data_IF_858379988531
#
_entry.id   IF_858379988531
#
_cell.length_a   1.000
_cell.length_b   1.000
_cell.length_c   1.000
_cell.angle_alpha   90.00
_cell.angle_beta   90.00
_cell.angle_gamma   90.00
#
_symmetry.space_group_name_H-M   'P 1'
#
loop_
_entity.id
_entity.type
_entity.pdbx_description
1 polymer ?
#
# COMPACT_ATOMS: atom_id res chain seq x y z
N UNK A 1 28.72 -26.57 18.27
CA UNK A 1 27.99 -25.81 19.49
C UNK A 1 26.97 -25.14 20.01
N UNK A 2 25.26 -25.43 20.44
CA UNK A 2 24.96 -24.65 20.03
C UNK A 2 24.56 -23.75 21.33
N UNK A 3 25.03 -22.45 22.01
CA UNK A 3 25.00 -21.98 23.13
C UNK A 3 23.97 -21.72 23.75
N UNK A 4 23.18 -22.64 24.47
CA UNK A 4 22.03 -23.12 25.73
C UNK A 4 21.93 -21.62 26.92
N UNK A 5 22.91 -21.03 27.00
CA UNK A 5 23.31 -19.92 27.82
C UNK A 5 22.98 -18.18 27.58
N UNK A 6 22.42 -18.23 26.25
CA UNK A 6 21.99 -16.80 25.60
C UNK A 6 20.67 -16.10 26.44
N UNK A 7 21.21 -15.89 27.48
CA UNK A 7 20.89 -14.68 28.09
C UNK A 7 20.68 -13.16 27.08
N UNK A 8 19.35 -12.97 27.38
CA UNK A 8 18.43 -11.60 26.42
C UNK A 8 19.20 -10.24 27.16
N UNK A 9 19.84 -9.75 25.51
CA UNK A 9 21.01 -8.27 26.19
C UNK A 9 19.83 -7.59 26.79
N UNK A 10 20.56 -6.31 27.37
CA UNK A 10 20.01 -5.13 27.50
C UNK A 10 19.00 -5.14 26.24
N UNK A 11 19.45 -4.50 25.62
CA UNK A 11 18.66 -3.80 23.97
C UNK A 11 17.71 -5.19 23.81
N UNK A 12 17.71 -6.39 23.71
CA UNK A 12 16.79 -7.34 23.62
C UNK A 12 15.77 -7.34 24.37
N UNK A 13 15.59 -6.76 25.28
CA UNK A 13 14.81 -6.16 27.01
C UNK A 13 14.07 -5.12 26.32
N UNK A 14 14.79 -3.89 25.96
CA UNK A 14 13.86 -3.18 25.28
C UNK A 14 13.16 -3.50 23.93
N UNK A 15 14.01 -3.76 23.43
CA UNK A 15 13.21 -4.47 21.98
C UNK A 15 11.99 -5.18 21.91
N UNK A 16 12.34 -6.12 23.07
CA UNK A 16 10.74 -6.67 23.50
C UNK A 16 9.57 -5.94 24.47
N UNK A 17 9.83 -4.96 25.31
CA UNK A 17 9.06 -3.79 25.41
C UNK A 17 8.44 -3.17 24.70
N UNK A 18 9.40 -2.78 23.31
CA UNK A 18 8.73 -1.90 22.66
C UNK A 18 7.71 -2.35 21.49
N UNK A 19 7.93 -3.84 21.00
CA UNK A 19 7.42 -4.77 20.16
C UNK A 19 6.22 -5.55 21.11
N UNK A 20 5.92 -5.59 22.62
CA UNK A 20 4.71 -6.08 23.53
C UNK A 20 4.05 -4.79 23.31
N UNK A 21 4.29 -3.62 23.34
CA UNK A 21 3.85 -2.33 23.79
C UNK A 21 2.64 -1.39 22.00
N UNK A 22 3.48 -2.12 21.14
CA UNK A 22 2.72 -1.87 19.83
C UNK A 22 1.61 -2.80 19.63
N UNK A 23 2.15 -4.25 19.99
CA UNK A 23 0.98 -5.44 19.74
C UNK A 23 -0.36 -5.44 20.79
N UNK A 24 -0.16 -5.24 21.75
CA UNK A 24 -1.38 -4.40 22.81
C UNK A 24 -1.91 -3.23 22.04
N UNK A 25 -1.00 -2.22 21.63
CA UNK A 25 -1.84 -0.96 20.92
C UNK A 25 -2.74 -1.22 19.63
N UNK A 26 -1.81 -2.31 18.47
CA UNK A 26 -2.43 -2.79 17.77
C UNK A 26 -4.01 -3.83 17.99
N UNK A 27 -4.00 -4.54 18.84
CA UNK A 27 -5.02 -5.07 19.15
C UNK A 27 -6.30 -4.38 19.73
N UNK A 28 -5.97 -3.14 20.01
CA UNK A 28 -7.01 -2.08 20.07
C UNK A 28 -8.17 -1.54 18.69
N UNK A 29 -7.40 -1.79 18.00
CA UNK A 29 -8.03 -1.31 16.55
C UNK A 29 -9.06 -2.53 15.85
N UNK A 30 -10.26 -1.60 15.81
CA UNK A 30 -11.29 -2.57 15.19
C UNK A 30 -10.52 -3.41 13.80
N UNK A 31 -11.11 -4.69 13.77
CA UNK A 31 -10.59 -5.43 12.51
C UNK A 31 -11.97 -4.45 11.30
N UNK A 32 -11.05 -5.07 10.34
CA UNK A 32 -11.18 -4.51 9.55
C UNK A 32 -12.35 -6.04 8.54
N UNK A 33 -13.63 -5.64 8.57
CA UNK A 33 -14.64 -6.33 7.84
C UNK A 33 -15.25 -6.70 6.54
N UNK A 34 -14.17 -6.08 5.70
CA UNK A 34 -13.99 -5.91 4.15
C UNK A 34 -12.84 -6.77 3.93
N UNK A 35 -12.29 -7.22 2.46
CA UNK A 35 -11.16 -7.46 2.19
C UNK A 35 -10.68 -6.28 1.37
N UNK A 36 -9.47 -6.20 1.79
CA UNK A 36 -8.78 -4.79 0.86
C UNK A 36 -8.35 -5.41 -0.95
N UNK A 37 -8.52 -3.87 -1.16
CA UNK A 37 -8.25 -4.51 -2.78
C UNK A 37 -6.87 -4.64 -2.97
N UNK A 38 -6.01 -4.22 -2.22
CA UNK A 38 -4.77 -4.62 -2.49
C UNK A 38 -4.23 -6.01 -2.36
N UNK A 39 -4.90 -6.95 -1.37
CA UNK A 39 -5.06 -8.22 -1.33
C UNK A 39 -5.37 -8.85 -3.23
N UNK A 40 -5.64 -8.47 -3.59
CA UNK A 40 -6.75 -9.14 -4.65
C UNK A 40 -5.63 -9.65 -5.94
N UNK A 41 -4.42 -8.94 -5.77
CA UNK A 41 -2.98 -9.60 -6.64
C UNK A 41 -2.41 -10.98 -5.88
N UNK A 42 -2.66 -11.43 -4.90
CA UNK A 42 -2.16 -11.92 -4.51
C UNK A 42 -2.71 -13.63 -4.54
N UNK A 43 -1.37 -13.92 -5.20
CA UNK A 43 -1.11 -15.62 -5.63
C UNK A 43 -2.50 -16.59 -4.96
N UNK A 44 -2.37 -16.70 -3.88
CA UNK A 44 -3.04 -17.92 -3.39
C UNK A 44 -4.54 -17.86 -2.93
N UNK A 45 -5.72 -18.13 -3.82
CA UNK A 45 -6.67 -17.80 -3.78
C UNK A 45 -7.46 -18.29 -2.46
N UNK A 46 -7.31 -19.27 -1.69
CA UNK A 46 -7.42 -19.73 -0.45
C UNK A 46 -7.12 -19.30 0.83
N UNK A 47 -6.32 -18.19 0.50
CA UNK A 47 -5.72 -17.15 1.77
C UNK A 47 -6.86 -16.05 1.32
N UNK A 48 -6.96 -15.26 0.15
CA UNK A 48 -7.97 -14.57 0.09
C UNK A 48 -9.46 -15.05 0.99
N UNK A 49 -10.08 -16.36 0.35
CA UNK A 49 -10.86 -17.12 0.87
C UNK A 49 -11.19 -16.92 2.28
N UNK A 50 -10.20 -17.18 2.84
CA UNK A 50 -10.10 -17.04 4.49
C UNK A 50 -10.27 -15.72 4.85
N UNK A 51 -9.14 -14.39 4.24
CA UNK A 51 -9.16 -13.31 4.63
C UNK A 51 -11.11 -12.63 4.58
N UNK A 52 -11.62 -13.33 3.39
CA UNK A 52 -12.55 -12.98 3.02
C UNK A 52 -14.10 -13.46 3.76
N UNK A 53 -13.76 -14.74 4.43
CA UNK A 53 -14.81 -15.24 5.31
C UNK A 53 -14.54 -14.95 6.91
N UNK A 54 -13.46 -13.84 7.13
CA UNK A 54 -12.87 -13.41 8.49
C UNK A 54 -12.64 -15.19 9.40
N UNK A 55 -12.24 -16.01 8.54
CA UNK A 55 -11.43 -17.39 9.28
C UNK A 55 -10.81 -16.86 10.33
N UNK A 56 -10.86 -17.63 11.89
CA UNK A 56 -9.27 -17.50 12.78
C UNK A 56 -8.60 -17.58 12.25
N UNK A 57 -7.41 -17.04 12.60
CA UNK A 57 -6.13 -16.70 12.72
C UNK A 57 -5.36 -17.66 12.70
N UNK A 58 -4.46 -18.68 13.24
CA UNK A 58 -3.70 -19.50 13.92
C UNK A 58 -2.86 -18.39 14.84
N UNK A 59 -2.88 -18.88 16.08
CA UNK A 59 -2.47 -17.93 17.12
C UNK A 59 -1.12 -17.18 17.13
N UNK A 60 -0.06 -18.33 16.25
CA UNK A 60 1.08 -17.86 16.12
C UNK A 60 1.17 -16.48 14.48
N UNK A 61 0.43 -16.33 13.75
CA UNK A 61 0.19 -15.36 12.92
C UNK A 61 -0.20 -14.04 12.72
N UNK A 62 -0.15 -14.18 14.42
CA UNK A 62 -0.64 -12.54 14.66
C UNK A 62 0.87 -11.85 14.20
N UNK A 63 0.77 -10.05 14.29
CA UNK A 63 1.53 -9.20 13.73
C UNK A 63 2.93 -9.78 14.59
N UNK A 64 3.86 -9.47 14.64
CA UNK A 64 4.91 -9.08 15.31
C UNK A 64 5.18 -8.21 15.59
N UNK A 65 5.85 -7.26 16.53
CA UNK A 65 6.18 -5.88 16.82
C UNK A 65 6.86 -5.36 15.82
N UNK A 66 7.98 -6.29 15.22
CA UNK A 66 9.05 -5.73 14.18
C UNK A 66 8.30 -5.96 12.53
N UNK A 67 7.36 -6.27 12.16
CA UNK A 67 6.05 -6.24 11.45
C UNK A 67 5.45 -4.95 11.22
N UNK A 68 4.78 -4.45 12.51
CA UNK A 68 4.06 -3.09 13.23
C UNK A 68 5.57 -2.47 12.99
N UNK A 69 6.47 -2.03 13.25
CA UNK A 69 7.52 -1.33 12.81
C UNK A 69 7.38 -1.07 11.28
N UNK A 70 7.93 -2.01 10.37
CA UNK A 70 7.74 -2.18 8.91
C UNK A 70 6.91 -1.43 8.56
N UNK A 71 5.40 -1.26 8.95
CA UNK A 71 4.16 -0.79 8.35
C UNK A 71 4.34 0.56 9.02
N UNK A 72 4.60 0.88 10.22
CA UNK A 72 4.73 2.39 10.55
C UNK A 72 5.90 3.03 9.59
N UNK A 73 6.93 2.58 9.51
CA UNK A 73 8.08 3.19 8.65
C UNK A 73 7.35 3.42 7.11
N UNK A 74 6.54 2.09 6.70
CA UNK A 74 6.09 2.54 5.52
C UNK A 74 5.37 3.63 5.51
N UNK A 75 4.34 4.12 6.25
CA UNK A 75 3.15 5.32 5.97
C UNK A 75 4.09 6.27 6.07
N UNK A 76 5.35 6.81 7.23
CA UNK A 76 6.55 8.06 7.64
C UNK A 76 6.77 7.66 5.82
N UNK A 77 7.20 6.83 5.46
CA UNK A 77 7.90 7.55 3.28
C UNK A 77 6.76 7.74 3.03
N UNK A 78 5.78 7.12 3.14
CA UNK A 78 4.26 7.61 2.41
C UNK A 78 3.77 9.04 2.48
N UNK A 79 4.20 9.54 3.52
CA UNK A 79 4.08 10.97 4.00
C UNK A 79 4.86 11.95 3.36
N UNK A 80 6.23 11.37 3.58
CA UNK A 80 7.17 12.31 3.11
C UNK A 80 7.20 12.21 1.34
N UNK A 81 6.80 11.20 1.12
CA UNK A 81 6.75 11.28 -0.65
C UNK A 81 5.50 12.29 -1.00
N UNK A 82 4.46 12.45 -0.23
CA UNK A 82 3.63 13.02 -0.74
C UNK A 82 3.81 14.41 -0.01
N UNK A 83 4.88 15.56 0.74
CA UNK A 83 5.32 16.10 0.70
C UNK A 83 6.38 16.88 -0.52
N UNK A 84 7.38 15.55 -1.00
CA UNK A 84 8.21 15.43 -1.93
C UNK A 84 7.73 16.27 -3.33
N UNK A 85 6.07 15.50 -3.61
CA UNK A 85 5.63 15.55 -4.95
C UNK A 85 4.92 16.47 -4.95
N UNK A 86 4.21 17.48 -3.85
CA UNK A 86 3.52 18.45 -3.35
C UNK A 86 4.64 19.72 -3.61
N UNK A 87 5.86 19.73 -3.18
CA UNK A 87 7.53 20.37 -3.34
C UNK A 87 7.45 20.77 -4.66
N UNK A 88 7.44 19.48 -5.57
CA UNK A 88 8.03 19.27 -6.66
C UNK A 88 6.63 20.14 -7.41
N UNK A 89 5.86 20.57 -7.18
CA UNK A 89 4.60 21.46 -8.34
C UNK A 89 3.76 20.45 -8.59
N UNK A 90 3.41 18.90 -7.75
CA UNK A 90 2.02 18.19 -8.00
C UNK A 90 0.93 18.84 -7.50
N UNK A 91 -0.08 19.00 -7.68
CA UNK A 91 -1.38 18.39 -7.12
C UNK A 91 -1.51 17.36 -7.09
N UNK A 92 -1.67 16.98 -5.34
CA UNK A 92 -1.49 15.50 -5.02
C UNK A 92 -2.99 15.51 -4.02
N UNK A 93 -3.62 15.08 -4.06
CA UNK A 93 -5.46 14.97 -3.81
C UNK A 93 -4.81 13.05 -3.29
N UNK A 94 -4.90 13.62 -1.30
CA UNK A 94 -4.42 12.29 -0.65
C UNK A 94 -6.09 12.50 0.22
N UNK A 95 -7.07 12.80 0.54
CA UNK A 95 -7.96 12.94 1.24
C UNK A 95 -8.82 14.07 0.64
N UNK A 96 -10.47 13.22 0.82
CA UNK A 96 -11.49 13.99 -0.07
C UNK A 96 -12.00 15.64 1.15
N UNK A 97 -12.20 16.59 0.06
CA UNK A 97 -11.90 17.95 0.16
C UNK A 97 -13.00 18.31 1.31
N UNK A 98 -13.92 17.48 1.94
CA UNK A 98 -15.27 17.74 3.16
C UNK A 98 -15.26 17.30 4.10
N UNK A 99 -14.01 17.24 5.19
CA UNK A 99 -14.16 16.66 6.62
C UNK A 99 -13.32 18.15 7.23
N UNK A 100 -13.91 18.34 7.71
CA UNK A 100 -13.30 19.74 8.74
C UNK A 100 -12.27 19.27 10.24
N UNK A 101 -12.75 17.88 10.10
CA UNK A 101 -12.32 16.98 11.13
C UNK A 101 -10.30 16.91 11.14
N UNK A 102 -9.34 17.55 11.87
CA UNK A 102 -7.86 17.53 11.75
C UNK A 102 -7.70 16.27 12.62
N UNK A 103 -8.26 15.20 12.54
CA UNK A 103 -8.19 13.53 13.02
C UNK A 103 -8.62 12.15 12.48
N UNK A 104 -9.28 12.94 11.26
CA UNK A 104 -9.68 11.56 10.55
C UNK A 104 -8.90 11.43 9.06
N UNK A 105 -8.22 10.43 8.92
CA UNK A 105 -7.68 10.32 8.11
C UNK A 105 -8.10 9.26 6.78
N UNK A 106 -9.19 10.03 6.51
CA UNK A 106 -10.27 9.12 5.26
C UNK A 106 -9.68 9.52 4.46
N UNK A 107 -8.97 8.13 3.48
CA UNK A 107 -8.32 8.01 2.27
C UNK A 107 -9.16 7.73 1.05
N UNK A 108 -8.98 8.41 -0.08
CA UNK A 108 -9.51 8.27 -1.53
C UNK A 108 -9.71 7.07 -1.23
N UNK A 109 -11.19 6.75 -1.84
CA UNK A 109 -11.27 4.92 -2.21
C UNK A 109 -12.86 4.64 -2.83
N UNK A 110 -12.78 3.25 -2.92
CA UNK A 110 -13.98 2.80 -3.72
C UNK A 110 -14.71 1.80 -1.83
N UNK A 111 -15.94 1.06 -2.88
CA UNK A 111 -16.75 0.38 -2.34
C UNK A 111 -17.59 -0.65 -2.85
N UNK A 112 -16.98 -1.77 -3.07
CA UNK A 112 -17.90 -2.67 -3.81
C UNK A 112 -18.14 -3.88 -3.28
N UNK A 113 -19.25 -5.19 -4.04
CA UNK A 113 -19.43 -5.83 -3.49
C UNK A 113 -20.61 -5.84 -1.92
N UNK A 114 -21.14 -4.63 -2.09
CA UNK A 114 -21.95 -4.72 -0.69
C UNK A 114 -20.96 -4.24 0.21
N UNK A 115 -19.72 -3.85 0.13
CA UNK A 115 -18.83 -3.01 1.32
C UNK A 115 -17.68 -4.65 1.45
N UNK A 116 -18.26 -5.36 0.97
CA UNK A 116 -17.04 -6.90 1.59
C UNK A 116 -15.73 -6.42 0.39
N UNK A 117 -15.56 -5.40 -0.17
CA UNK A 117 -14.41 -4.99 -0.72
C UNK A 117 -13.93 -4.00 -0.90
N UNK A 118 -12.84 -3.26 -0.32
CA UNK A 118 -12.79 -1.84 -0.58
C UNK A 118 -11.55 -1.44 -1.08
N UNK A 119 -10.73 -0.61 -1.65
CA UNK A 119 -9.42 -0.21 -2.02
C UNK A 119 -9.54 1.21 -1.15
N UNK A 120 -8.28 1.67 -1.15
CA UNK A 120 -7.98 3.21 -0.50
C UNK A 120 -6.48 3.14 -1.60
N UNK A 121 -6.51 4.46 -2.21
CA UNK A 121 -5.72 4.48 -2.96
C UNK A 121 -4.83 5.96 -1.76
N UNK A 122 -3.37 5.57 -2.59
CA UNK A 122 -2.21 6.48 -1.76
C UNK A 122 -2.41 7.84 -2.31
N UNK A 123 -3.20 8.27 -3.30
CA UNK A 123 -3.18 9.50 -3.97
C UNK A 123 -4.20 9.57 -5.07
N UNK A 124 -4.15 10.98 -5.97
CA UNK A 124 -4.74 10.98 -6.88
C UNK A 124 -3.87 12.35 -7.40
N UNK A 125 -3.25 12.32 -8.30
CA UNK A 125 -2.57 13.40 -9.31
C UNK A 125 -3.50 14.07 -10.15
N UNK A 126 -4.01 15.57 -9.88
CA UNK A 126 -5.18 16.55 -10.58
C UNK A 126 -4.38 17.35 -11.44
N UNK A 127 -3.12 17.90 -11.48
CA UNK A 127 -2.31 18.20 -12.12
C UNK A 127 -0.93 18.23 -11.70
N UNK A 128 0.21 18.13 -12.79
CA UNK A 128 1.61 18.18 -12.69
C UNK A 128 2.11 18.92 -13.25
N UNK A 129 3.73 19.48 -12.92
CA UNK A 129 4.11 20.42 -13.76
C UNK A 129 4.17 19.96 -15.31
N UNK A 130 4.29 21.00 -16.44
CA UNK A 130 3.88 20.95 -17.24
C UNK A 130 5.21 19.64 -18.46
N UNK A 131 4.69 18.79 -19.17
CA UNK A 131 5.40 18.11 -19.79
C UNK A 131 5.91 16.35 -18.78
N UNK A 132 5.45 16.14 -17.75
CA UNK A 132 6.24 15.45 -16.99
C UNK A 132 5.08 14.16 -16.78
N UNK A 133 3.94 14.47 -16.56
CA UNK A 133 2.77 13.11 -16.74
C UNK A 133 2.13 13.47 -18.23
N UNK A 134 1.78 12.22 -18.91
CA UNK A 134 1.26 12.19 -20.17
C UNK A 134 -0.14 12.78 -19.94
N UNK A 135 -1.03 12.52 -19.10
CA UNK A 135 -2.10 13.32 -18.51
C UNK A 135 -2.58 12.59 -17.41
N UNK A 136 -4.06 14.07 -16.65
CA UNK A 136 -4.57 14.15 -15.74
C UNK A 136 -5.97 13.78 -15.13
N UNK A 137 -6.95 13.25 -14.70
CA UNK A 137 -6.22 12.59 -13.29
C UNK A 137 -5.37 11.41 -13.39
N UNK A 138 -4.02 11.21 -12.32
CA UNK A 138 -3.47 9.77 -12.42
C UNK A 138 -3.81 9.32 -11.17
N UNK A 139 -3.91 8.26 -11.01
CA UNK A 139 -3.15 7.92 -9.75
C UNK A 139 -2.22 7.24 -9.19
N UNK A 140 -1.69 7.76 -8.21
CA UNK A 140 -0.92 7.70 -7.84
C UNK A 140 -0.86 6.55 -6.49
N UNK A 141 0.56 6.12 -6.18
CA UNK A 141 0.43 4.51 -5.67
C UNK A 141 1.91 4.78 -5.29
N UNK A 142 2.55 4.90 -3.90
CA UNK A 142 3.76 4.58 -3.46
C UNK A 142 4.03 3.21 -2.63
N UNK A 143 5.69 2.97 -2.52
CA UNK A 143 5.86 2.13 -1.77
C UNK A 143 7.28 2.07 -1.15
N UNK A 144 7.54 1.68 -0.05
CA UNK A 144 8.94 1.67 0.33
C UNK A 144 9.53 -0.12 0.35
N UNK A 145 10.64 0.11 -0.55
CA UNK A 145 10.67 -1.27 -0.78
C UNK A 145 12.62 -1.22 0.07
N UNK A 146 13.26 -2.26 0.51
CA UNK A 146 14.50 -2.58 0.86
C UNK A 146 15.20 -2.52 -0.10
N UNK A 147 16.53 -2.87 -0.36
CA UNK A 147 17.60 -2.30 -1.49
C UNK A 147 17.61 -3.33 -2.36
N UNK A 148 17.22 -4.65 -2.06
CA UNK A 148 17.18 -5.85 -2.96
C UNK A 148 16.02 -5.81 -3.67
N UNK A 149 15.00 -5.27 -2.79
CA UNK A 149 13.70 -5.33 -4.16
C UNK A 149 13.45 -4.09 -4.47
N UNK A 150 14.15 -2.94 -4.55
CA UNK A 150 14.26 -2.13 -4.74
C UNK A 150 14.94 -1.99 -6.11
N UNK A 151 16.25 -2.77 -5.94
CA UNK A 151 16.95 -2.70 -7.70
C UNK A 151 16.23 -3.73 -8.17
N UNK A 152 15.81 -4.53 -7.64
CA UNK A 152 15.19 -5.71 -8.94
C UNK A 152 14.06 -5.22 -9.65
N UNK A 153 13.13 -4.29 -8.79
CA UNK A 153 11.62 -3.73 -9.14
C UNK A 153 12.63 -2.39 -10.19
N UNK A 154 13.98 -1.49 -10.20
CA UNK A 154 14.54 -0.73 -10.73
C UNK A 154 14.84 -1.33 -12.36
N UNK A 155 15.27 -2.15 -11.98
CA UNK A 155 16.30 -3.08 -13.37
C UNK A 155 15.12 -3.85 -14.11
N UNK A 156 13.75 -4.12 -13.72
CA UNK A 156 12.88 -5.35 -14.48
C UNK A 156 11.51 -3.91 -14.17
N UNK A 157 11.31 -3.20 -14.25
CA UNK A 157 9.74 -2.38 -14.08
C UNK A 157 9.05 -3.29 -12.78
N UNK A 158 7.45 -2.38 -12.50
CA UNK A 158 6.88 -2.48 -11.70
C UNK A 158 6.81 -4.03 -12.08
N UNK A 159 5.70 -4.25 -13.03
CA UNK A 159 4.89 -5.65 -13.33
C UNK A 159 5.81 -6.96 -13.65
N UNK A 160 6.74 -6.85 -13.80
CA UNK A 160 7.71 -7.91 -13.69
C UNK A 160 8.13 -8.47 -11.93
N UNK A 161 8.73 -7.52 -11.61
CA UNK A 161 9.59 -7.35 -10.29
C UNK A 161 8.25 -7.69 -9.22
N UNK A 162 7.04 -7.20 -9.32
CA UNK A 162 5.60 -6.96 -8.33
C UNK A 162 4.81 -6.84 -8.63
N UNK A 163 4.19 -7.73 -9.59
CA UNK A 163 3.17 -8.47 -10.03
C UNK A 163 1.86 -8.18 -9.41
N UNK A 164 1.75 -7.97 -7.76
CA UNK A 164 0.95 -7.83 -6.62
C UNK A 164 0.71 -6.47 -6.80
N UNK A 165 1.92 -6.01 -7.26
CA UNK A 165 1.41 -4.35 -6.86
C UNK A 165 0.73 -3.63 -8.32
N UNK A 166 1.40 -4.67 -9.28
CA UNK A 166 0.94 -3.93 -10.67
C UNK A 166 -0.90 -3.93 -10.86
N UNK A 167 -0.63 -5.54 -10.51
CA UNK A 167 -2.05 -5.70 -10.03
C UNK A 167 -3.06 -4.63 -9.37
N UNK A 168 -2.64 -4.60 -7.98
CA UNK A 168 -3.66 -3.30 -7.25
C UNK A 168 -3.58 -2.16 -8.10
N UNK A 169 -2.61 -1.72 -8.93
CA UNK A 169 -2.50 0.19 -9.54
C UNK A 169 -3.86 -0.43 -10.62
N UNK A 170 -3.67 -1.69 -11.32
CA UNK A 170 -5.09 -2.06 -12.18
C UNK A 170 -6.05 -2.07 -11.98
N UNK A 171 -6.59 -2.84 -10.73
CA UNK A 171 -7.66 -2.53 -9.94
C UNK A 171 -8.69 -1.40 -9.34
N UNK A 172 -7.37 -0.38 -8.58
CA UNK A 172 -7.45 0.65 -8.27
C UNK A 172 -7.70 1.61 -9.61
N UNK A 173 -7.44 1.76 -10.80
CA UNK A 173 -7.72 2.29 -11.81
C UNK A 173 -9.01 2.23 -12.31
N UNK A 174 -9.41 0.67 -12.12
CA UNK A 174 -10.61 0.50 -12.99
C UNK A 174 -11.92 0.75 -11.95
N UNK A 175 -11.51 0.39 -10.53
CA UNK A 175 -12.56 0.63 -9.53
C UNK A 175 -12.93 2.56 -9.31
N UNK A 176 -11.95 3.15 -9.59
CA UNK A 176 -11.87 4.43 -9.21
C UNK A 176 -12.53 5.07 -10.74
N UNK A 177 -13.13 4.53 -11.22
CA UNK A 177 -13.22 5.19 -12.51
C UNK A 177 -14.34 5.93 -12.62
N UNK A 178 -15.67 5.75 -11.60
CA UNK A 178 -16.85 5.62 -11.22
C UNK A 178 -16.76 7.02 -10.13
N UNK A 179 -15.79 7.14 -9.86
CA UNK A 179 -15.45 8.19 -8.92
C UNK A 179 -14.61 9.13 -8.64
N UNK A 180 -13.67 9.23 -9.72
CA UNK A 180 -12.33 10.06 -10.95
C UNK A 180 -12.54 9.67 -12.54
N UNK A 181 -13.48 9.89 -12.86
CA UNK A 181 -14.06 10.41 -14.49
C UNK A 181 -12.60 9.94 -15.06
N UNK A 182 -11.87 9.26 -16.17
CA UNK A 182 -11.10 9.49 -16.83
C UNK A 182 -9.63 8.51 -16.16
N UNK A 183 -9.94 8.69 -14.49
CA UNK A 183 -8.43 8.00 -14.23
C UNK A 183 -7.87 6.58 -14.85
N UNK A 184 -8.73 6.14 -15.54
CA UNK A 184 -8.12 4.59 -16.39
C UNK A 184 -7.75 4.82 -17.30
N UNK A 185 -8.16 6.16 -18.24
CA UNK A 185 -7.58 6.99 -19.33
C UNK A 185 -5.79 7.42 -19.13
N UNK A 186 -5.36 7.40 -18.55
CA UNK A 186 -4.42 8.08 -17.96
C UNK A 186 -3.28 6.74 -16.98
N UNK A 187 -1.92 6.70 -17.47
CA UNK A 187 -0.94 6.02 -16.54
C UNK A 187 -1.09 6.21 -15.03
N UNK A 188 -0.95 5.31 -13.95
CA UNK A 188 -0.56 5.53 -13.11
C UNK A 188 0.82 5.90 -12.74
N UNK A 189 1.01 7.17 -11.55
CA UNK A 189 2.35 7.10 -11.38
C UNK A 189 2.90 6.31 -10.41
N UNK A 190 3.49 5.20 -10.35
CA UNK A 190 3.79 4.37 -9.07
C UNK A 190 5.50 4.80 -8.26
N UNK A 191 5.47 5.03 -7.12
CA UNK A 191 6.95 5.24 -6.58
C UNK A 191 7.29 4.35 -5.53
N UNK A 192 8.57 4.14 -5.79
CA UNK A 192 9.05 3.53 -5.05
C UNK A 192 10.56 3.75 -4.15
N UNK A 193 10.83 3.61 -2.93
CA UNK A 193 11.63 4.85 -1.72
C UNK A 193 12.32 3.41 -1.52
N UNK A 194 13.68 3.40 -1.98
CA UNK A 194 14.77 2.61 -1.13
C UNK A 194 14.74 3.05 0.49
N UNK A 195 14.27 2.15 0.96
CA UNK A 195 14.32 2.36 2.70
C UNK A 195 15.31 2.44 3.31
N UNK A 196 16.57 2.04 2.42
CA UNK A 196 17.72 1.83 3.20
C UNK A 196 19.13 2.84 2.50
N UNK A 197 18.91 3.48 1.52
CA UNK A 197 19.44 4.86 1.03
C UNK A 197 18.90 6.17 0.58
N UNK A 198 17.36 6.08 0.81
CA UNK A 198 16.30 7.07 0.11
C UNK A 198 16.12 7.10 -1.33
N UNK A 199 16.45 6.12 -1.95
CA UNK A 199 16.53 6.27 -3.50
C UNK A 199 15.49 6.54 -3.90
N UNK A 200 14.88 7.36 -4.93
CA UNK A 200 13.60 6.96 -5.33
C UNK A 200 13.70 6.67 -6.82
N UNK A 201 12.42 6.06 -7.54
CA UNK A 201 12.33 5.24 -8.74
C UNK A 201 10.82 5.57 -9.09
N UNK A 202 10.57 6.26 -10.03
CA UNK A 202 9.01 6.56 -10.92
C UNK A 202 8.90 5.85 -11.98
N UNK A 203 7.95 5.14 -11.89
CA UNK A 203 7.70 4.33 -12.96
C UNK A 203 5.57 4.77 -13.59
N UNK A 204 5.95 4.89 -15.10
CA UNK A 204 4.29 5.34 -15.50
C UNK A 204 3.91 3.56 -15.63
N UNK A 205 2.64 3.68 -14.75
CA UNK A 205 1.95 2.03 -15.28
C UNK A 205 0.77 2.37 -15.73
N UNK A 206 0.46 1.91 -17.21
CA UNK A 206 -0.19 2.17 -18.36
C UNK A 206 -1.57 1.38 -17.53
N UNK A 207 -3.25 1.97 -17.51
CA UNK A 207 -3.96 0.80 -17.74
C UNK A 207 -4.17 -0.52 -18.34
N UNK A 208 -4.04 -1.97 -17.24
CA UNK A 208 -4.40 -3.16 -17.67
C UNK A 208 -5.60 -3.44 -17.26
N UNK A 209 -6.56 -3.11 -18.45
CA UNK A 209 -7.64 -4.03 -17.93
C UNK A 209 -8.49 -5.17 -17.66
N UNK A 210 -7.36 -6.15 -18.34
CA UNK A 210 -7.89 -7.63 -18.51
C UNK A 210 -6.95 -8.28 -17.00
N UNK A 211 -5.57 -7.59 -16.90
CA UNK A 211 -5.44 -7.78 -15.40
C UNK A 211 -6.62 -7.48 -14.31
N UNK A 212 -7.20 -6.27 -14.25
CA UNK A 212 -7.71 -5.78 -13.54
C UNK A 212 -9.31 -6.72 -13.34
N UNK A 213 -9.93 -7.35 -14.60
CA UNK A 213 -10.53 -7.89 -14.64
C UNK A 213 -10.71 -9.55 -14.00
N UNK A 214 -9.41 -9.71 -14.34
CA UNK A 214 -8.89 -11.01 -14.03
C UNK A 214 -8.37 -11.34 -12.49
N UNK A 215 -8.19 -10.10 -11.79
CA UNK A 215 -7.91 -10.19 -10.59
C UNK A 215 -9.84 -9.75 -9.66
N UNK A 216 -10.40 -9.19 -10.45
CA UNK A 216 -11.63 -9.11 -9.84
C UNK A 216 -12.64 -10.36 -10.00
N UNK A 217 -12.33 -11.30 -10.83
CA UNK A 217 -12.75 -12.32 -11.25
C UNK A 217 -12.54 -13.87 -10.48
N UNK A 218 -11.13 -13.14 -9.79
CA UNK A 218 -10.79 -14.38 -8.44
C UNK A 218 -11.44 -14.05 -7.40
N UNK A 219 -11.90 -12.99 -7.26
CA UNK A 219 -12.16 -12.28 -6.06
C UNK A 219 -13.48 -12.85 -5.09
#
# INVERSE_FOLDING_TARGET
MLDYNHNASFADHINARIDEALVIEHARQPERDYLGASRLGVACARALQYEYAHAPKDETREFSGRTLRIFAAGHLFEDMAIGWLRQAGFDLITQKANDDSQRSHRQFGFSVAGGRICGHVDGIINSAPDGILPGVPALWECKSLNARSWRDTVKRGLAVSKPVYAAQIAIYQAYMEPVVPGISANPALFTAINKDTAELYHELVPFDAALAQAMSDKA
#
